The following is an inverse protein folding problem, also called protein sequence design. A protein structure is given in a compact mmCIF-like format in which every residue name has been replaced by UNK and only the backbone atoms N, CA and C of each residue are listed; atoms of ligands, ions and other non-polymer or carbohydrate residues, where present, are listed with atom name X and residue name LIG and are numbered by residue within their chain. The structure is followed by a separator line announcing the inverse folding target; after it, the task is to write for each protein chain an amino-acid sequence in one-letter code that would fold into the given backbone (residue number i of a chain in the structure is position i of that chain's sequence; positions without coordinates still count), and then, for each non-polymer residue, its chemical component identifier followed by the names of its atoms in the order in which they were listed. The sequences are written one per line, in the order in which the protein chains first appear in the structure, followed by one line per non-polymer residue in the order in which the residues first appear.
data_IF_019257327000
#
_entry.id   IF_019257327000
#
_cell.length_a   1.000
_cell.length_b   1.000
_cell.length_c   1.000
_cell.angle_alpha   90.00
_cell.angle_beta   90.00
_cell.angle_gamma   90.00
#
_symmetry.space_group_name_H-M   'P 1'
#
loop_
_entity.id
_entity.type
_entity.pdbx_description
1 polymer ?
#
# COMPACT_ATOMS: atom_id res chain seq x y z
N UNK A 1 7.30 -10.64 7.78
CA UNK A 1 9.43 -10.17 7.97
C UNK A 1 9.70 -10.68 8.67
N UNK A 2 10.67 -11.62 8.29
CA UNK A 2 11.13 -12.70 9.65
C UNK A 2 12.29 -11.61 10.00
N UNK A 3 12.95 -11.31 11.64
CA UNK A 3 14.14 -10.73 11.77
C UNK A 3 15.79 -10.88 10.68
N UNK A 4 15.73 -12.02 10.65
CA UNK A 4 16.80 -12.26 9.34
C UNK A 4 16.78 -11.35 7.73
N UNK A 5 15.37 -10.90 7.54
CA UNK A 5 14.61 -10.13 6.74
C UNK A 5 15.14 -8.93 6.21
N UNK A 6 14.65 -8.28 8.03
CA UNK A 6 14.96 -6.95 8.50
C UNK A 6 15.93 -6.57 8.21
N UNK A 7 17.18 -7.14 8.40
CA UNK A 7 18.59 -6.97 8.73
C UNK A 7 19.44 -7.13 7.60
N UNK A 8 19.12 -8.17 7.17
CA UNK A 8 19.38 -8.26 5.31
C UNK A 8 19.16 -7.25 4.88
N UNK A 9 18.17 -6.46 4.31
CA UNK A 9 17.54 -5.49 3.66
C UNK A 9 18.26 -3.83 4.12
N UNK A 10 18.13 -3.66 5.50
CA UNK A 10 19.00 -2.55 6.10
C UNK A 10 20.48 -2.63 6.25
N UNK A 11 21.18 -3.60 6.20
CA UNK A 11 22.67 -3.84 5.85
C UNK A 11 22.49 -3.76 4.41
N UNK A 12 21.76 -3.77 3.14
CA UNK A 12 22.12 -3.17 1.96
C UNK A 12 21.91 -2.00 1.42
N UNK A 13 21.48 -1.11 2.58
CA UNK A 13 20.95 0.05 2.51
C UNK A 13 21.92 0.49 2.94
N UNK A 14 23.53 0.53 4.17
CA UNK A 14 24.37 0.37 4.36
C UNK A 14 23.79 1.28 5.80
N UNK A 15 22.50 0.80 6.57
CA UNK A 15 22.63 0.66 7.75
C UNK A 15 23.60 0.32 8.90
N UNK A 16 24.31 1.03 9.69
CA UNK A 16 25.63 0.10 10.66
C UNK A 16 24.81 -0.71 11.32
N UNK A 17 25.82 -1.62 11.95
CA UNK A 17 24.99 -2.96 12.41
C UNK A 17 24.16 -2.10 13.93
N UNK A 18 24.81 -1.41 14.90
CA UNK A 18 24.31 -0.90 15.80
C UNK A 18 22.99 0.01 16.22
N UNK A 19 22.91 0.55 14.50
CA UNK A 19 21.01 1.07 14.33
C UNK A 19 20.50 -0.08 14.06
N UNK A 20 20.91 -1.17 13.07
CA UNK A 20 20.34 -2.11 13.32
C UNK A 20 19.42 -2.87 14.51
N UNK A 21 20.49 -2.64 15.46
CA UNK A 21 19.86 -3.76 16.77
C UNK A 21 18.85 -2.74 17.46
N UNK A 22 19.06 -1.76 17.49
CA UNK A 22 18.44 -0.73 18.03
C UNK A 22 17.28 -0.60 17.22
N UNK A 23 16.83 -0.44 16.67
CA UNK A 23 15.58 -0.85 15.68
C UNK A 23 14.87 -1.70 16.30
N UNK A 24 15.44 -2.70 15.91
CA UNK A 24 14.85 -4.70 15.69
C UNK A 24 14.24 -4.58 17.69
N UNK A 25 14.97 -3.91 18.32
CA UNK A 25 14.56 -3.93 19.93
C UNK A 25 13.24 -3.22 20.21
N UNK A 26 13.10 -1.97 19.31
CA UNK A 26 12.23 -1.04 19.41
C UNK A 26 10.89 -1.85 18.53
N UNK A 27 11.19 -2.24 17.72
CA UNK A 27 10.12 -3.31 16.90
C UNK A 27 9.59 -4.57 17.61
N UNK A 28 10.38 -4.62 18.65
CA UNK A 28 10.41 -6.15 18.53
C UNK A 28 9.00 -5.87 20.47
N UNK A 29 8.98 -4.72 20.61
CA UNK A 29 8.23 -4.06 21.45
C UNK A 29 6.57 -3.83 20.60
N UNK A 30 7.18 -2.77 19.91
CA UNK A 30 5.68 -2.73 18.97
C UNK A 30 5.28 -3.24 18.02
N UNK A 31 6.00 -4.30 17.42
CA UNK A 31 5.53 -5.13 16.53
C UNK A 31 6.71 -5.17 15.16
N UNK A 32 7.01 -6.33 14.55
CA UNK A 32 8.19 -6.24 13.69
C UNK A 32 7.63 -6.18 12.45
N UNK A 33 7.32 -5.01 11.89
CA UNK A 33 6.67 -4.72 10.21
C UNK A 33 7.65 -3.67 9.93
N UNK A 34 7.48 -3.57 8.35
CA UNK A 34 8.01 -2.92 7.86
C UNK A 34 7.93 -1.36 7.80
N UNK A 35 6.30 -0.88 8.31
CA UNK A 35 6.16 -0.05 8.32
C UNK A 35 6.81 0.65 9.54
N UNK A 36 6.80 -0.11 10.86
CA UNK A 36 7.65 0.61 12.37
C UNK A 36 8.94 0.57 11.76
N UNK A 37 9.95 -0.59 11.15
CA UNK A 37 10.99 -0.06 11.19
C UNK A 37 11.17 1.65 10.16
N UNK A 38 10.65 1.74 9.35
CA UNK A 38 10.60 2.71 8.39
C UNK A 38 10.83 4.22 9.56
N UNK A 39 9.35 4.05 9.88
CA UNK A 39 9.23 5.26 11.40
C UNK A 39 10.32 5.27 12.24
N UNK A 40 10.99 3.84 12.66
CA UNK A 40 12.69 4.34 13.49
C UNK A 40 12.98 4.56 12.41
N UNK A 41 13.53 4.62 11.29
CA UNK A 41 14.85 4.69 10.33
C UNK A 41 14.76 6.07 10.37
N UNK A 42 13.55 6.68 9.95
CA UNK A 42 13.36 7.88 9.94
C UNK A 42 13.69 8.29 10.85
N UNK A 43 13.33 8.32 11.98
CA UNK A 43 13.57 9.04 13.10
C UNK A 43 14.81 9.25 13.87
N UNK A 44 15.54 8.43 13.39
CA UNK A 44 16.68 8.35 13.12
C UNK A 44 17.83 9.31 12.32
N UNK A 45 16.72 9.50 11.40
CA UNK A 45 17.43 10.44 10.09
C UNK A 45 18.23 9.67 9.08
N UNK A 46 17.42 8.14 9.07
CA UNK A 46 17.89 7.24 8.08
C UNK A 46 17.51 7.12 7.12
N UNK A 47 17.58 6.54 5.66
CA UNK A 47 16.72 6.67 4.64
C UNK A 47 15.82 5.48 5.19
N UNK A 48 14.61 5.01 4.34
CA UNK A 48 13.73 4.45 4.42
C UNK A 48 13.77 3.04 3.68
N UNK A 49 13.94 1.67 4.12
CA UNK A 49 14.15 0.65 3.89
C UNK A 49 13.55 -0.39 3.30
N UNK A 50 12.10 -0.19 3.83
CA UNK A 50 11.22 -0.87 3.04
C UNK A 50 10.33 0.34 2.70
N UNK A 51 10.44 0.78 1.74
CA UNK A 51 9.96 1.70 0.93
C UNK A 51 8.86 0.58 -0.04
N UNK A 52 8.08 0.07 0.32
CA UNK A 52 6.94 -0.48 -0.27
C UNK A 52 6.10 0.79 -0.67
N UNK A 53 6.52 0.45 -2.54
CA UNK A 53 5.45 1.29 -3.01
C UNK A 53 4.02 1.06 -2.35
N UNK A 54 3.79 2.24 -1.96
CA UNK A 54 1.82 1.86 -1.29
C UNK A 54 1.16 1.33 -2.61
N UNK A 55 0.77 0.30 -2.68
CA UNK A 55 0.63 -0.49 -3.70
C UNK A 55 -0.88 0.44 -4.12
N UNK A 56 -0.46 1.09 -5.28
CA UNK A 56 -2.10 1.70 -5.82
C UNK A 56 -3.05 0.74 -5.93
N UNK A 57 -3.10 -0.17 -5.71
CA UNK A 57 -4.09 -0.65 -5.58
C UNK A 57 -5.07 -0.45 -4.90
N UNK A 58 -4.56 -0.25 -4.11
CA UNK A 58 -5.69 0.99 -2.67
C UNK A 58 -6.93 1.94 -3.72
N UNK A 59 -6.20 3.02 -4.75
CA UNK A 59 -6.75 3.13 -5.73
C UNK A 59 -7.93 2.54 -6.95
N UNK A 60 -7.41 1.23 -6.84
CA UNK A 60 -8.89 0.27 -7.49
C UNK A 60 -10.30 0.22 -6.33
N UNK A 61 -10.10 0.60 -5.47
CA UNK A 61 -10.74 -0.24 -4.66
C UNK A 61 -11.73 1.01 -4.22
N UNK A 62 -11.17 2.13 -3.90
CA UNK A 62 -12.16 3.56 -3.66
C UNK A 62 -12.71 4.27 -5.10
N UNK A 63 -12.32 3.46 -6.46
CA UNK A 63 -13.31 3.58 -7.78
C UNK A 63 -13.95 2.22 -8.35
N UNK A 64 -14.13 1.48 -7.59
CA UNK A 64 -15.46 1.16 -7.55
C UNK A 64 -16.74 0.69 -6.56
N UNK A 65 -16.07 2.05 -5.49
CA UNK A 65 -17.84 2.05 -4.06
C UNK A 65 -18.46 3.64 -4.72
N UNK A 66 -18.59 4.06 -5.56
CA UNK A 66 -19.53 5.31 -5.78
C UNK A 66 -19.38 5.55 -6.96
N UNK A 67 -20.80 4.93 -7.71
CA UNK A 67 -21.47 5.50 -8.98
C UNK A 67 -22.86 4.52 -8.44
N UNK A 68 -23.18 4.34 -7.33
CA UNK A 68 -24.34 4.65 -7.52
C UNK A 68 -25.42 5.58 -8.87
N UNK A 69 -26.05 5.00 -9.38
CA UNK A 69 -26.70 5.00 -10.50
C UNK A 69 -27.30 6.55 -11.00
N UNK A 70 -26.96 7.00 -11.87
CA UNK A 70 -28.01 8.17 -12.43
C UNK A 70 -28.64 7.65 -12.96
N UNK A 71 -30.25 7.82 -12.20
CA UNK A 71 -31.59 7.83 -12.87
C UNK A 71 -31.60 9.03 -13.57
N UNK A 72 -31.73 8.91 -14.99
CA UNK A 72 -31.80 9.54 -15.84
C UNK A 72 -33.46 9.32 -16.50
N UNK A 73 -34.33 9.88 -16.14
CA UNK A 73 -35.17 9.95 -16.06
C UNK A 73 -35.61 9.82 -18.06
N UNK A 74 -36.69 9.36 -18.08
CA UNK A 74 -36.44 9.13 -20.16
C UNK A 74 -37.37 10.19 -20.86
N UNK A 75 -37.41 10.80 -22.19
CA UNK A 75 -38.30 10.66 -22.81
C UNK A 75 -38.31 9.84 -23.83
N UNK A 76 -39.64 8.92 -24.16
CA UNK A 76 -40.53 8.77 -25.17
C UNK A 76 -39.76 8.74 -26.74
N UNK A 77 -39.98 7.47 -27.58
CA UNK A 77 -40.49 7.31 -28.70
C UNK A 77 -39.71 7.36 -30.15
N UNK A 78 -39.26 6.49 -30.73
CA UNK A 78 -39.30 5.79 -32.33
C UNK A 78 -38.75 4.63 -31.75
N UNK A 79 -39.74 3.55 -32.69
CA UNK A 79 -40.11 3.00 -33.44
C UNK A 79 -39.57 2.78 -35.04
N UNK A 80 -38.67 1.72 -34.83
CA UNK A 80 -39.59 0.88 -35.95
C UNK A 80 -38.98 -0.95 -36.12
N UNK A 81 -40.39 -1.71 -36.67
CA UNK A 81 -39.67 -3.00 -37.10
C UNK A 81 -38.22 -3.32 -37.90
N UNK A 82 -37.96 -4.66 -37.39
CA UNK A 82 -38.13 -5.80 -38.58
C UNK A 82 -37.18 -7.12 -38.11
N UNK A 83 -37.78 -8.15 -37.75
CA UNK A 83 -37.61 -9.44 -38.71
C UNK A 83 -36.22 -10.22 -38.63
N UNK A 84 -35.93 -11.25 -38.43
CA UNK A 84 -35.28 -12.39 -38.99
C UNK A 84 -34.23 -13.18 -38.06
N UNK A 85 -34.38 -14.31 -37.73
CA UNK A 85 -34.12 -15.18 -38.13
C UNK A 85 -34.72 -16.19 -37.87
#
# INVERSE_FOLDING_TARGET
MTVNEAVLEMRYSGIPEEDIEAILEICKKKGLTPQNIDKELEAKGLDKVFELEYDASESWFERGATSSAPSHKAPAKQGLEKEKK
#
